data_IF_179582501533
#
_entry.id   IF_179582501533
#
_cell.length_a   1.000
_cell.length_b   1.000
_cell.length_c   1.000
_cell.angle_alpha   90.00
_cell.angle_beta   90.00
_cell.angle_gamma   90.00
#
_symmetry.space_group_name_H-M   'P 1'
#
loop_
_entity.id
_entity.type
_entity.pdbx_description
1 polymer ?
#
# COMPACT_ATOMS: atom_id res chain seq x y z
N UNK A 1 -0.24 -52.58 88.17
CA UNK A 1 -0.30 -51.79 86.79
C UNK A 1 -0.39 -52.05 85.53
N UNK A 2 -1.60 -51.39 84.95
CA UNK A 2 -2.72 -51.32 84.05
C UNK A 2 -1.82 -50.74 82.27
N UNK A 3 -1.09 -51.41 81.47
CA UNK A 3 -1.08 -50.72 80.70
C UNK A 3 -2.06 -50.31 79.59
N UNK A 4 -2.34 -48.51 79.11
CA UNK A 4 -3.31 -48.34 78.36
C UNK A 4 -2.68 -48.18 76.99
N UNK A 5 -3.24 -49.05 76.25
CA UNK A 5 -3.05 -48.96 74.52
C UNK A 5 -3.94 -47.72 74.30
N UNK A 6 -3.10 -46.35 73.26
CA UNK A 6 -3.80 -45.66 72.95
C UNK A 6 -3.75 -46.24 71.32
N UNK A 7 -5.05 -46.33 70.66
CA UNK A 7 -5.13 -46.71 69.37
C UNK A 7 -5.29 -45.84 68.94
N UNK A 8 -4.30 -45.15 67.82
CA UNK A 8 -4.66 -44.31 67.09
C UNK A 8 -5.62 -44.28 65.91
N UNK A 9 -6.61 -43.25 65.52
CA UNK A 9 -7.79 -43.80 64.62
C UNK A 9 -7.09 -42.86 63.28
N UNK A 10 -7.82 -44.14 62.01
CA UNK A 10 -7.00 -44.28 61.01
C UNK A 10 -7.12 -42.90 60.19
N UNK A 11 -6.32 -43.14 58.98
CA UNK A 11 -5.63 -42.36 58.09
C UNK A 11 -7.35 -42.02 57.14
N UNK A 12 -7.33 -40.35 57.06
CA UNK A 12 -8.35 -40.02 56.56
C UNK A 12 -7.79 -40.20 55.28
N UNK A 13 -8.51 -41.24 54.44
CA UNK A 13 -8.86 -41.50 53.09
C UNK A 13 -8.95 -40.78 51.80
N UNK A 14 -7.56 -39.52 51.97
CA UNK A 14 -9.01 -38.54 50.51
C UNK A 14 -9.38 -39.67 49.32
N UNK A 15 -10.55 -38.94 49.67
CA UNK A 15 -10.70 -39.26 48.22
C UNK A 15 -10.43 -38.55 47.42
N UNK A 16 -10.19 -39.76 45.85
CA UNK A 16 -9.78 -38.88 44.76
C UNK A 16 -10.74 -37.72 44.13
N UNK A 17 -10.38 -37.09 44.30
CA UNK A 17 -10.71 -35.73 43.86
C UNK A 17 -11.03 -35.99 42.08
N UNK A 18 -12.29 -35.98 41.59
CA UNK A 18 -13.25 -36.42 40.84
C UNK A 18 -12.56 -35.76 39.57
N UNK A 19 -12.03 -35.93 38.90
CA UNK A 19 -11.38 -34.82 37.04
C UNK A 19 -12.50 -34.70 36.66
N UNK A 20 -13.71 -35.81 37.15
CA UNK A 20 -15.15 -34.98 36.43
C UNK A 20 -15.42 -33.97 36.45
N UNK A 21 -15.26 -32.95 37.45
CA UNK A 21 -15.83 -31.67 38.34
C UNK A 21 -14.98 -30.54 37.05
N UNK A 22 -14.12 -30.70 36.61
CA UNK A 22 -12.74 -30.16 36.06
C UNK A 22 -13.05 -29.98 35.00
N UNK A 23 -13.72 -31.23 33.58
CA UNK A 23 -13.78 -31.43 32.71
C UNK A 23 -15.53 -30.81 32.00
N UNK A 24 -16.30 -30.88 33.24
CA UNK A 24 -17.80 -30.49 33.32
C UNK A 24 -17.69 -28.63 33.43
N UNK A 25 -16.48 -27.76 34.07
CA UNK A 25 -16.08 -26.71 34.40
C UNK A 25 -15.12 -26.12 33.40
N UNK A 26 -14.58 -26.94 32.62
CA UNK A 26 -14.32 -26.00 31.20
C UNK A 26 -15.14 -26.54 29.70
N UNK A 27 -15.82 -27.60 30.21
CA UNK A 27 -16.78 -27.57 29.02
C UNK A 27 -17.90 -26.63 28.92
N UNK A 28 -18.12 -26.12 30.36
CA UNK A 28 -19.48 -25.13 30.38
C UNK A 28 -18.56 -23.77 30.21
N UNK A 29 -17.76 -23.27 30.50
CA UNK A 29 -16.87 -22.29 30.11
C UNK A 29 -16.46 -22.34 28.67
N UNK A 30 -15.88 -23.32 28.12
CA UNK A 30 -16.06 -23.28 26.53
C UNK A 30 -17.43 -23.03 25.67
N UNK A 31 -18.97 -23.39 26.43
CA UNK A 31 -19.90 -23.09 25.63
C UNK A 31 -20.21 -21.61 26.35
N UNK A 32 -20.02 -21.00 27.04
CA UNK A 32 -19.97 -19.63 27.89
C UNK A 32 -19.41 -18.80 26.70
N UNK A 33 -17.82 -19.03 26.52
CA UNK A 33 -17.09 -18.26 25.88
C UNK A 33 -17.58 -17.96 24.48
N UNK A 34 -18.07 -19.34 23.94
CA UNK A 34 -18.43 -19.45 22.71
C UNK A 34 -19.73 -19.09 22.17
N UNK A 35 -20.61 -19.12 23.12
CA UNK A 35 -21.93 -18.06 23.35
C UNK A 35 -21.81 -16.82 23.42
N UNK A 36 -20.77 -16.21 24.09
CA UNK A 36 -20.13 -14.57 24.30
C UNK A 36 -19.82 -14.21 22.37
N UNK A 37 -19.16 -15.17 22.49
CA UNK A 37 -18.57 -14.69 21.37
C UNK A 37 -18.97 -14.57 20.23
N UNK A 38 -19.98 -15.62 20.03
CA UNK A 38 -20.90 -15.44 19.01
C UNK A 38 -21.99 -14.47 19.22
N UNK A 39 -22.39 -13.84 20.04
CA UNK A 39 -23.29 -12.99 20.60
C UNK A 39 -22.70 -11.76 20.32
N UNK A 40 -21.56 -11.66 20.50
CA UNK A 40 -20.64 -10.55 20.01
C UNK A 40 -20.66 -9.97 18.72
N UNK A 41 -20.36 -11.21 18.24
CA UNK A 41 -20.22 -11.07 16.33
C UNK A 41 -21.58 -11.03 16.17
N UNK A 42 -22.90 -11.55 16.27
CA UNK A 42 -24.17 -11.20 15.56
C UNK A 42 -24.46 -9.96 16.03
N UNK A 43 -24.47 -9.24 17.31
CA UNK A 43 -24.79 -8.13 17.56
C UNK A 43 -23.94 -6.96 17.97
N UNK A 44 -22.75 -6.73 17.46
CA UNK A 44 -21.93 -5.91 17.23
C UNK A 44 -22.56 -4.85 16.40
N UNK A 45 -22.15 -3.52 16.54
CA UNK A 45 -22.80 -2.21 16.19
C UNK A 45 -22.08 -1.84 14.98
N UNK A 46 -22.22 -2.69 14.25
CA UNK A 46 -20.97 -2.14 12.47
C UNK A 46 -21.17 -0.95 12.28
N UNK A 47 -22.61 -0.18 12.21
CA UNK A 47 -23.06 1.11 11.87
C UNK A 47 -22.74 1.92 12.81
N UNK A 48 -22.39 1.70 13.86
CA UNK A 48 -21.94 3.08 14.73
C UNK A 48 -20.76 3.16 14.44
N UNK A 49 -19.88 1.59 14.39
CA UNK A 49 -18.79 1.60 14.23
C UNK A 49 -18.16 2.59 12.91
N UNK A 50 -18.99 2.35 12.03
CA UNK A 50 -18.93 3.26 10.76
C UNK A 50 -18.60 4.70 10.39
N UNK A 51 -19.85 4.96 11.26
CA UNK A 51 -20.28 6.61 11.39
C UNK A 51 -19.08 7.37 11.90
N UNK A 52 -19.03 6.26 13.31
CA UNK A 52 -17.10 7.34 14.03
C UNK A 52 -16.10 6.82 13.45
N UNK A 53 -15.68 5.86 12.60
CA UNK A 53 -14.53 6.02 11.83
C UNK A 53 -14.54 6.80 10.76
N UNK A 54 -15.54 7.06 9.78
CA UNK A 54 -15.71 8.26 8.99
C UNK A 54 -15.61 9.47 9.69
N UNK A 55 -16.36 9.65 10.11
CA UNK A 55 -15.97 10.95 11.23
C UNK A 55 -14.33 11.68 11.93
N UNK A 56 -13.96 10.05 12.10
CA UNK A 56 -12.42 10.08 13.07
C UNK A 56 -11.35 10.91 12.12
N UNK A 57 -11.78 9.95 10.71
CA UNK A 57 -10.97 9.57 9.55
C UNK A 57 -10.82 11.28 8.56
N UNK A 58 -12.46 11.85 8.73
CA UNK A 58 -12.37 13.24 8.19
C UNK A 58 -11.60 14.37 8.72
N UNK A 59 -12.00 14.28 10.10
CA UNK A 59 -10.91 14.88 11.84
C UNK A 59 -9.82 15.10 11.32
N UNK A 60 -8.85 13.92 11.06
CA UNK A 60 -7.48 14.21 10.93
C UNK A 60 -6.59 14.18 9.41
N UNK A 61 -7.92 13.90 8.56
CA UNK A 61 -7.43 13.66 7.26
C UNK A 61 -8.49 15.17 6.40
N UNK A 62 -7.40 15.83 5.52
CA UNK A 62 -8.60 16.11 4.59
C UNK A 62 -8.98 15.60 3.09
N UNK A 63 -9.02 14.18 3.44
CA UNK A 63 -9.66 13.72 2.04
C UNK A 63 -10.68 13.26 3.25
N UNK A 64 -12.49 12.94 1.86
CA UNK A 64 -13.16 12.47 2.53
C UNK A 64 -13.20 10.73 2.14
N UNK A 65 -14.02 10.52 3.14
CA UNK A 65 -13.77 8.84 3.04
C UNK A 65 -14.94 8.09 3.45
N UNK A 66 -15.62 7.68 2.22
CA UNK A 66 -16.90 6.50 2.48
C UNK A 66 -16.95 5.36 2.67
N UNK A 67 -17.50 4.77 3.81
CA UNK A 67 -17.20 3.33 3.93
C UNK A 67 -18.79 2.93 3.69
N UNK A 68 -18.63 2.00 2.68
CA UNK A 68 -20.68 1.22 2.86
C UNK A 68 -20.20 -0.19 3.14
N UNK A 69 -21.22 -0.92 3.66
CA UNK A 69 -21.04 -2.41 4.28
C UNK A 69 -19.95 -2.66 5.01
N UNK A 70 -20.06 -1.54 6.09
CA UNK A 70 -19.03 -2.27 7.50
C UNK A 70 -19.49 -3.38 8.32
N UNK A 71 -18.38 -4.78 7.93
CA UNK A 71 -19.03 -5.83 8.58
C UNK A 71 -17.78 -6.70 9.40
N UNK A 72 -18.20 -7.01 10.29
CA UNK A 72 -17.28 -8.30 10.76
C UNK A 72 -16.88 -9.36 10.18
N UNK A 73 -15.98 -9.91 9.87
CA UNK A 73 -15.13 -10.92 9.07
C UNK A 73 -14.71 -11.91 9.89
N UNK A 74 -14.33 -13.57 9.69
CA UNK A 74 -13.64 -14.49 10.80
C UNK A 74 -12.55 -14.92 10.18
N UNK A 75 -11.62 -15.13 10.28
CA UNK A 75 -11.24 -14.81 11.78
C UNK A 75 -11.31 -13.35 12.35
N UNK A 76 -11.93 -13.10 13.69
CA UNK A 76 -12.14 -11.52 14.20
C UNK A 76 -11.26 -10.57 13.34
N UNK A 77 -11.99 -9.81 12.13
CA UNK A 77 -11.42 -8.75 11.57
C UNK A 77 -12.80 -7.72 11.18
N UNK A 78 -12.24 -6.92 10.24
CA UNK A 78 -13.39 -5.83 9.70
C UNK A 78 -13.55 -5.54 7.86
N UNK A 79 -14.30 -5.95 7.44
CA UNK A 79 -14.86 -5.88 6.34
C UNK A 79 -15.24 -4.94 5.30
N UNK A 80 -15.27 -3.92 4.55
CA UNK A 80 -16.23 -2.99 3.81
C UNK A 80 -16.52 -3.33 2.62
N UNK A 81 -17.50 -3.30 1.98
CA UNK A 81 -17.66 -4.00 0.31
C UNK A 81 -16.96 -2.78 -0.42
N UNK A 82 -17.58 -1.60 0.01
CA UNK A 82 -16.79 -0.69 -0.76
C UNK A 82 -16.03 0.67 0.08
N UNK A 83 -14.93 0.65 -0.05
CA UNK A 83 -14.21 2.47 0.48
C UNK A 83 -14.03 3.34 -0.76
N UNK A 84 -14.28 3.91 -0.56
CA UNK A 84 -15.08 5.20 -1.29
C UNK A 84 -13.73 6.29 -0.74
N UNK A 85 -12.98 7.14 -1.27
CA UNK A 85 -12.08 7.71 -1.02
C UNK A 85 -11.82 9.28 -2.10
N UNK A 86 -11.96 10.67 -1.44
CA UNK A 86 -12.14 11.40 -2.15
C UNK A 86 -10.93 12.25 -1.83
N UNK A 87 -10.23 12.82 -2.57
CA UNK A 87 -9.07 13.83 -2.74
C UNK A 87 -9.34 15.17 -2.32
N UNK A 88 -8.77 15.79 -1.99
CA UNK A 88 -9.20 17.14 -2.04
C UNK A 88 -8.38 18.22 -3.15
N UNK A 89 -8.05 17.29 -4.41
CA UNK A 89 -7.53 17.64 -5.44
C UNK A 89 -8.67 18.67 -6.40
N UNK A 90 -8.13 19.59 -7.27
CA UNK A 90 -8.91 20.67 -7.84
C UNK A 90 -9.73 19.56 -8.80
N UNK A 91 -9.23 18.57 -9.39
CA UNK A 91 -10.17 17.53 -9.75
C UNK A 91 -11.06 16.36 -9.33
N UNK A 92 -11.24 16.62 -7.94
CA UNK A 92 -12.38 15.81 -7.00
C UNK A 92 -11.98 14.42 -7.43
N UNK A 93 -11.12 13.68 -7.78
CA UNK A 93 -10.82 12.44 -8.11
C UNK A 93 -11.00 11.19 -7.03
N UNK A 94 -12.21 10.47 -7.17
CA UNK A 94 -13.00 9.62 -6.15
C UNK A 94 -12.31 8.45 -7.23
N UNK A 95 -11.42 7.57 -5.75
CA UNK A 95 -10.80 6.51 -5.46
C UNK A 95 -11.88 5.24 -5.17
N UNK A 96 -12.29 4.50 -5.77
CA UNK A 96 -13.37 3.00 -5.12
C UNK A 96 -12.31 2.03 -4.91
N UNK A 97 -12.29 1.41 -4.11
CA UNK A 97 -11.73 0.22 -3.78
C UNK A 97 -12.92 -0.58 -3.35
N UNK A 98 -12.84 -1.99 -3.83
CA UNK A 98 -13.59 -3.14 -3.83
C UNK A 98 -12.89 -3.69 -2.45
N UNK A 99 -13.99 -4.40 -1.53
CA UNK A 99 -13.79 -5.36 -0.25
C UNK A 99 -12.60 -5.30 0.21
N UNK A 100 -12.87 -3.99 0.71
CA UNK A 100 -11.67 -3.86 2.24
C UNK A 100 -11.50 -4.60 3.17
N UNK A 101 -10.70 -5.41 3.92
CA UNK A 101 -10.50 -5.83 4.85
C UNK A 101 -9.48 -5.60 5.78
N UNK A 102 -9.90 -5.25 7.05
CA UNK A 102 -8.95 -5.21 7.65
C UNK A 102 -9.03 -6.23 9.25
N UNK A 103 -7.52 -6.93 9.51
CA UNK A 103 -7.53 -7.59 10.13
C UNK A 103 -6.35 -7.68 10.80
N UNK A 104 -5.99 -7.88 12.26
CA UNK A 104 -4.84 -7.89 13.27
C UNK A 104 -4.44 -9.06 12.89
N UNK A 105 -2.93 -8.72 12.85
CA UNK A 105 -2.13 -10.04 12.50
C UNK A 105 -2.13 -10.72 14.12
N UNK A 106 -2.33 -11.72 14.31
CA UNK A 106 -3.15 -12.74 14.94
C UNK A 106 -1.47 -13.08 15.76
N UNK A 107 -0.54 -13.49 15.49
CA UNK A 107 0.79 -14.02 15.51
C UNK A 107 1.31 -12.69 16.18
N UNK A 108 1.32 -11.59 15.93
CA UNK A 108 2.04 -10.32 16.76
C UNK A 108 1.26 -9.91 17.57
N UNK A 109 -0.11 -9.94 17.73
CA UNK A 109 -0.66 -10.05 19.28
C UNK A 109 0.22 -10.23 20.53
N UNK A 110 0.46 -11.47 20.51
CA UNK A 110 1.16 -12.14 21.57
C UNK A 110 2.98 -11.68 21.59
N UNK A 111 3.22 -10.23 20.72
CA UNK A 111 4.53 -10.04 20.91
C UNK A 111 5.09 -8.69 21.14
N UNK A 112 4.99 -8.07 21.76
CA UNK A 112 5.45 -6.57 21.84
C UNK A 112 5.54 -5.72 21.18
N UNK A 113 5.05 -5.92 19.73
CA UNK A 113 4.54 -5.42 18.57
C UNK A 113 3.49 -6.13 17.72
N UNK A 114 2.29 -5.32 18.34
CA UNK A 114 0.70 -6.16 17.40
C UNK A 114 1.10 -5.49 16.26
N UNK A 115 -0.12 -5.77 15.53
CA UNK A 115 0.43 -5.32 14.00
C UNK A 115 -1.19 -5.41 13.35
N UNK A 116 -1.01 -4.85 12.28
CA UNK A 116 -3.04 -4.55 11.43
C UNK A 116 -2.50 -4.68 9.81
N UNK A 117 -3.18 -5.76 9.11
CA UNK A 117 -3.20 -5.62 8.04
C UNK A 117 -4.62 -5.19 7.09
N UNK A 118 -4.58 -4.17 6.24
CA UNK A 118 -5.43 -3.87 5.40
C UNK A 118 -5.40 -4.23 4.12
N UNK A 119 -5.88 -5.00 3.61
CA UNK A 119 -6.06 -5.50 1.90
C UNK A 119 -7.54 -4.92 1.58
N UNK A 120 -6.74 -4.44 0.22
CA UNK A 120 -8.11 -3.54 -0.88
C UNK A 120 -7.65 -4.11 -1.78
N UNK A 121 -8.97 -3.70 -2.72
CA UNK A 121 -9.45 -4.14 -4.31
C UNK A 121 -9.56 -3.08 -4.78
N UNK A 122 -8.05 -2.86 -6.20
CA UNK A 122 -9.05 -1.95 -6.88
C UNK A 122 -8.14 -1.69 -8.44
N UNK A 123 -9.58 -1.98 -8.55
CA UNK A 123 -9.73 -1.70 -10.82
C UNK A 123 -8.82 -3.26 -11.03
N UNK A 124 -9.69 -4.06 -9.97
CA UNK A 124 -8.90 -5.81 -10.31
C UNK A 124 -8.15 -5.88 -9.51
N UNK A 125 -6.50 -5.05 -9.52
CA UNK A 125 -5.68 -5.38 -8.75
C UNK A 125 -5.50 -5.24 -7.13
N UNK A 126 -4.66 -6.01 -6.20
CA UNK A 126 -4.67 -5.88 -4.92
C UNK A 126 -3.88 -4.43 -4.66
N UNK A 127 -4.50 -4.68 -3.32
CA UNK A 127 -3.58 -3.69 -2.46
C UNK A 127 -3.28 -3.82 -1.07
N UNK A 128 -2.25 -4.11 -0.56
CA UNK A 128 -1.85 -4.33 0.98
C UNK A 128 -1.03 -3.74 1.94
N UNK A 129 -1.62 -3.19 2.88
CA UNK A 129 -0.26 -2.64 4.00
C UNK A 129 -0.63 -2.77 4.94
N UNK A 130 0.55 -3.49 5.87
CA UNK A 130 0.41 -3.53 7.18
C UNK A 130 1.59 -2.65 7.59
N UNK A 131 1.12 -2.37 9.28
CA UNK A 131 1.44 -1.71 10.17
C UNK A 131 1.67 -2.46 11.46
N UNK A 132 2.79 -1.56 12.32
CA UNK A 132 3.10 -2.76 13.01
C UNK A 132 3.33 -1.86 14.43
N UNK A 133 2.86 -1.70 15.94
CA UNK A 133 3.29 -0.94 16.82
C UNK A 133 4.71 -0.39 16.81
N UNK A 134 5.34 0.09 16.99
CA UNK A 134 6.45 0.99 16.56
C UNK A 134 7.31 1.14 15.52
N UNK A 135 5.80 1.55 14.34
CA UNK A 135 5.74 2.42 13.29
C UNK A 135 5.73 1.94 11.72
N UNK A 136 6.90 0.30 12.04
CA UNK A 136 6.96 -0.12 10.47
C UNK A 136 5.94 -0.53 9.75
N UNK A 137 5.61 -0.09 8.58
CA UNK A 137 4.83 0.33 7.80
C UNK A 137 5.13 -0.74 6.24
N UNK A 138 4.74 -1.79 5.67
CA UNK A 138 5.32 -2.36 4.59
C UNK A 138 3.85 -2.14 3.60
N UNK A 139 4.22 -1.88 2.46
CA UNK A 139 2.78 -1.77 1.30
C UNK A 139 3.18 -3.15 -0.01
N UNK A 140 1.98 -3.23 -0.39
CA UNK A 140 2.17 -3.89 -1.23
C UNK A 140 1.38 -3.77 -2.71
N UNK A 141 1.51 -3.33 -3.69
CA UNK A 141 0.56 -3.47 -4.79
C UNK A 141 0.57 -4.67 -5.86
N UNK A 142 -0.30 -4.92 -6.62
CA UNK A 142 -0.38 -5.91 -7.26
C UNK A 142 -1.72 -5.91 -8.71
N UNK A 143 -0.80 -6.19 -9.92
CA UNK A 143 -1.90 -5.71 -10.57
C UNK A 143 -2.93 -4.63 -10.90
N UNK A 144 -2.30 -3.75 -10.79
CA UNK A 144 -3.32 -2.09 -10.57
C UNK A 144 -3.22 -1.50 -12.12
N UNK A 145 -3.63 -1.58 -12.69
CA UNK A 145 -3.69 -0.60 -13.97
C UNK A 145 -3.82 0.64 -13.64
N UNK A 146 -3.26 1.59 -14.36
CA UNK A 146 -3.04 2.97 -14.56
C UNK A 146 -3.44 3.72 -15.90
N UNK A 147 -3.97 4.71 -15.67
CA UNK A 147 -4.03 5.70 -16.94
C UNK A 147 -4.38 7.28 -16.64
N UNK A 148 -3.12 8.02 -16.20
CA UNK A 148 -2.95 9.22 -16.55
C UNK A 148 -2.53 10.30 -17.04
N UNK A 149 -3.39 11.49 -16.97
CA UNK A 149 -2.60 12.36 -18.20
C UNK A 149 -1.12 12.83 -17.18
N UNK A 150 -0.23 13.31 -18.28
CA UNK A 150 1.09 13.36 -18.03
C UNK A 150 1.06 14.68 -16.95
N UNK A 151 0.43 15.42 -17.47
CA UNK A 151 0.08 16.96 -17.42
C UNK A 151 -1.11 17.06 -16.74
N UNK A 152 -1.76 18.16 -15.79
CA UNK A 152 -2.83 18.45 -15.94
C UNK A 152 -3.09 19.06 -16.88
N UNK A 153 -4.43 18.72 -17.99
CA UNK A 153 -4.93 19.53 -19.29
C UNK A 153 -3.82 19.44 -20.24
N UNK A 154 -2.94 17.93 -19.86
CA UNK A 154 -1.89 17.41 -21.17
C UNK A 154 -2.96 16.31 -22.08
N UNK A 155 -3.14 16.33 -23.10
CA UNK A 155 -3.38 15.59 -24.40
C UNK A 155 -2.38 13.88 -24.23
N UNK A 156 -1.33 14.36 -23.30
CA UNK A 156 -1.12 13.38 -23.04
C UNK A 156 -1.38 12.21 -22.05
N UNK A 157 -1.01 11.14 -21.98
CA UNK A 157 -1.51 10.12 -21.45
C UNK A 157 -0.59 8.82 -20.90
N UNK A 158 -0.41 8.77 -19.86
CA UNK A 158 0.99 7.33 -19.30
C UNK A 158 -0.32 6.55 -19.04
N UNK A 159 -0.21 5.08 -19.76
CA UNK A 159 -1.00 4.28 -19.01
C UNK A 159 0.08 2.93 -19.09
N UNK A 160 -0.50 2.25 -18.31
CA UNK A 160 0.06 0.63 -17.89
C UNK A 160 -0.69 0.21 -16.43
N UNK A 161 0.31 -0.96 -16.16
CA UNK A 161 -0.44 -1.83 -14.88
C UNK A 161 1.03 -2.01 -14.24
N UNK A 162 0.53 -1.61 -13.21
CA UNK A 162 1.62 -1.49 -11.81
C UNK A 162 1.56 -3.53 -11.46
N UNK A 163 2.44 -3.93 -11.82
CA UNK A 163 2.71 -5.76 -11.94
C UNK A 163 3.09 -6.21 -10.59
N UNK A 164 3.95 -5.30 -10.16
CA UNK A 164 4.31 -5.58 -8.31
C UNK A 164 4.98 -4.00 -7.85
N UNK A 165 4.55 -3.50 -7.16
CA UNK A 165 5.14 -2.62 -5.89
C UNK A 165 5.11 -2.74 -4.53
N UNK A 166 6.65 -3.02 -3.93
CA UNK A 166 6.85 -2.90 -2.51
C UNK A 166 7.57 -1.78 -1.66
N UNK A 167 6.46 -1.08 -0.93
CA UNK A 167 7.62 -0.03 -0.32
C UNK A 167 7.63 -0.82 1.22
N UNK A 168 8.53 -0.40 2.09
CA UNK A 168 9.02 -0.58 3.05
C UNK A 168 9.65 0.69 3.85
N UNK A 169 8.88 1.24 4.78
CA UNK A 169 9.17 2.31 5.63
C UNK A 169 8.67 2.32 7.33
N UNK A 170 8.70 3.38 7.73
CA UNK A 170 7.93 3.55 9.18
C UNK A 170 6.92 4.65 9.37
N UNK A 171 6.23 4.76 10.11
CA UNK A 171 5.28 5.94 10.57
C UNK A 171 5.45 6.46 11.77
N UNK A 172 5.69 7.49 12.01
CA UNK A 172 5.84 8.96 11.32
C UNK A 172 7.33 9.34 10.85
N UNK A 173 7.27 9.36 9.80
CA UNK A 173 9.02 9.43 9.33
C UNK A 173 9.81 10.52 9.43
N UNK A 174 10.77 10.10 10.16
CA UNK A 174 11.93 10.69 11.17
C UNK A 174 12.63 10.93 10.43
N UNK A 175 14.05 11.59 11.07
CA UNK A 175 15.27 11.55 9.80
C UNK A 175 16.16 10.39 10.07
N UNK A 176 16.03 9.69 10.51
CA UNK A 176 16.13 8.49 10.81
C UNK A 176 15.41 7.15 10.12
N UNK A 177 14.35 7.03 9.69
CA UNK A 177 13.82 6.39 8.74
C UNK A 177 14.21 6.00 7.62
N UNK A 178 14.66 5.13 7.76
CA UNK A 178 14.80 3.84 6.07
C UNK A 178 13.83 3.85 5.50
N UNK A 179 13.56 3.87 4.50
CA UNK A 179 12.61 3.66 3.53
C UNK A 179 13.11 3.20 1.89
N UNK A 180 12.74 2.05 1.63
CA UNK A 180 12.56 1.58 0.21
C UNK A 180 11.20 1.28 -0.41
N UNK A 181 11.94 1.50 -1.54
CA UNK A 181 10.71 1.10 -2.44
C UNK A 181 11.10 0.48 -3.85
N UNK A 182 10.70 -0.35 -4.01
CA UNK A 182 10.68 -1.51 -5.65
C UNK A 182 9.23 -1.51 -6.53
N UNK A 183 9.55 -1.06 -7.66
CA UNK A 183 8.20 -1.20 -8.29
C UNK A 183 8.68 -1.89 -9.75
N UNK A 184 7.62 -2.29 -10.02
CA UNK A 184 7.74 -3.00 -11.88
C UNK A 184 6.26 -2.72 -12.18
N UNK A 185 6.77 -1.82 -13.58
CA UNK A 185 5.33 -1.59 -14.22
C UNK A 185 6.05 -2.02 -15.42
N UNK A 186 4.06 -2.77 -16.03
CA UNK A 186 4.15 -3.31 -17.18
C UNK A 186 2.83 -2.71 -18.33
N UNK A 187 3.64 -3.18 -19.60
CA UNK A 187 3.14 -2.55 -20.86
C UNK A 187 2.96 -0.67 -20.43
N UNK A 188 4.00 -0.59 -20.20
CA UNK A 188 3.82 0.91 -20.38
C UNK A 188 3.77 1.42 -21.47
N UNK A 189 2.48 2.53 -21.85
CA UNK A 189 2.54 3.73 -22.92
C UNK A 189 2.39 4.72 -22.98
N UNK A 190 2.75 5.73 -23.78
CA UNK A 190 2.39 6.87 -23.82
C UNK A 190 1.53 7.23 -25.43
N UNK A 191 0.34 8.02 -24.78
CA UNK A 191 -0.84 7.79 -25.85
C UNK A 191 -0.80 9.74 -26.08
N UNK A 192 -1.74 9.50 -27.11
CA UNK A 192 -2.16 11.20 -27.53
C UNK A 192 -0.83 11.69 -28.13
N UNK A 193 -0.13 11.50 -28.55
CA UNK A 193 1.32 11.59 -29.36
C UNK A 193 0.72 12.48 -30.91
N UNK A 194 0.28 11.96 -31.62
CA UNK A 194 -0.82 12.78 -32.50
C UNK A 194 -1.31 14.27 -32.00
N UNK A 195 -1.38 14.41 -30.93
CA UNK A 195 -2.18 15.76 -30.78
C UNK A 195 -1.10 16.99 -30.36
N UNK A 196 -0.26 16.36 -30.34
CA UNK A 196 1.60 17.06 -30.69
C UNK A 196 2.32 17.03 -31.80
N UNK A 197 1.75 16.56 -32.47
CA UNK A 197 2.23 16.53 -33.74
C UNK A 197 3.12 15.32 -34.30
N UNK A 198 2.93 14.04 -33.90
CA UNK A 198 3.80 12.66 -33.91
C UNK A 198 3.14 11.78 -34.95
N UNK A 199 3.30 11.47 -35.83
CA UNK A 199 2.72 10.13 -36.91
C UNK A 199 2.29 9.18 -36.17
N UNK A 200 2.77 8.66 -34.84
CA UNK A 200 2.13 7.53 -34.44
C UNK A 200 1.53 8.06 -33.19
N UNK A 201 0.21 7.51 -32.43
CA UNK A 201 -0.75 8.07 -31.88
C UNK A 201 0.03 7.70 -30.05
N UNK A 202 0.86 6.42 -30.08
CA UNK A 202 1.09 5.72 -29.17
C UNK A 202 2.80 4.98 -29.26
N UNK A 203 3.77 5.48 -28.13
CA UNK A 203 4.90 5.02 -27.94
C UNK A 203 4.57 4.26 -27.17
N UNK A 204 5.45 2.76 -26.86
CA UNK A 204 5.27 1.77 -26.22
C UNK A 204 6.92 1.59 -25.73
N UNK A 205 6.60 1.88 -24.13
CA UNK A 205 8.40 2.05 -23.30
C UNK A 205 8.34 0.29 -22.61
N UNK A 206 7.52 -0.46 -22.90
CA UNK A 206 7.62 -1.33 -22.60
C UNK A 206 7.29 -2.22 -20.96
N UNK A 207 8.34 -2.40 -20.09
CA UNK A 207 8.13 -2.82 -18.71
C UNK A 207 9.30 -1.83 -18.21
N UNK A 208 8.88 -0.98 -17.12
CA UNK A 208 9.61 -0.36 -16.53
C UNK A 208 10.15 -1.10 -15.17
N UNK A 209 11.28 -1.06 -14.66
CA UNK A 209 11.41 -0.83 -13.28
C UNK A 209 11.63 0.75 -12.73
N UNK A 210 11.75 0.59 -11.40
CA UNK A 210 12.03 1.43 -10.59
C UNK A 210 12.61 1.07 -8.98
N UNK A 211 13.96 1.43 -8.67
CA UNK A 211 14.35 1.23 -7.36
C UNK A 211 14.99 2.12 -6.72
N UNK A 212 14.39 2.81 -5.65
CA UNK A 212 14.62 3.75 -4.65
C UNK A 212 14.99 3.17 -3.16
N UNK A 213 15.58 4.21 -2.71
CA UNK A 213 15.92 3.70 -1.33
C UNK A 213 16.02 5.78 -0.56
N UNK A 214 15.22 6.02 0.79
CA UNK A 214 15.31 7.09 1.41
C UNK A 214 15.30 6.97 2.86
N UNK A 215 16.01 7.99 3.16
CA UNK A 215 16.07 8.31 4.86
C UNK A 215 15.35 10.11 5.38
N UNK A 216 14.51 9.16 5.89
CA UNK A 216 14.03 10.49 6.28
C UNK A 216 12.87 10.80 5.21
N UNK A 217 12.57 12.09 5.15
CA UNK A 217 11.92 13.05 3.85
C UNK A 217 12.83 12.78 2.90
N UNK A 218 14.17 12.52 2.49
CA UNK A 218 15.05 12.74 1.35
C UNK A 218 14.77 10.91 0.68
N UNK A 219 14.34 10.97 -0.34
CA UNK A 219 14.46 9.72 -1.07
C UNK A 219 14.99 9.74 -2.37
N UNK A 220 16.00 9.12 -2.54
CA UNK A 220 17.05 8.74 -3.92
C UNK A 220 16.41 7.42 -4.55
N UNK A 221 15.74 7.97 -5.92
CA UNK A 221 15.81 6.82 -7.11
C UNK A 221 16.93 6.42 -7.77
N UNK A 222 17.49 5.00 -7.41
CA UNK A 222 18.48 4.99 -7.40
C UNK A 222 18.65 4.10 -8.59
N UNK A 223 17.69 3.43 -9.50
CA UNK A 223 17.41 3.15 -10.80
C UNK A 223 16.14 3.65 -11.05
N UNK A 224 16.06 3.90 -12.27
CA UNK A 224 14.78 3.34 -13.24
C UNK A 224 15.47 2.99 -14.78
N UNK A 225 14.67 1.77 -15.56
CA UNK A 225 15.22 1.11 -16.65
C UNK A 225 13.89 0.71 -16.97
N UNK A 226 13.73 0.65 -18.40
CA UNK A 226 12.92 -0.10 -19.30
C UNK A 226 13.87 -1.18 -20.02
N UNK A 227 12.69 -2.10 -19.86
CA UNK A 227 13.20 -3.23 -21.26
C UNK A 227 11.62 -3.86 -22.25
N UNK A 228 12.06 -3.85 -23.26
CA UNK A 228 10.95 -4.34 -24.40
C UNK A 228 9.54 -3.26 -25.09
N UNK A 229 10.61 -1.88 -25.03
CA UNK A 229 9.70 -0.54 -25.39
C UNK A 229 10.64 -0.53 -26.85
N UNK A 230 9.86 0.75 -27.46
CA UNK A 230 10.04 0.88 -28.25
C UNK A 230 11.49 2.30 -28.37
N UNK A 231 11.26 2.87 -26.97
CA UNK A 231 12.56 3.55 -26.15
C UNK A 231 12.86 2.76 -24.95
N UNK A 232 14.36 3.07 -25.05
CA UNK A 232 14.82 2.40 -23.71
C UNK A 232 15.10 3.76 -22.79
N UNK A 233 14.47 3.50 -21.84
CA UNK A 233 14.15 4.49 -20.60
C UNK A 233 15.49 4.32 -19.61
N UNK A 234 16.69 4.93 -18.71
CA UNK A 234 17.09 4.52 -17.98
C UNK A 234 16.79 6.03 -17.42
N UNK A 235 17.82 5.95 -15.86
CA UNK A 235 17.64 7.19 -15.19
C UNK A 235 17.88 7.41 -13.84
N UNK A 236 18.02 8.44 -13.00
CA UNK A 236 18.72 8.09 -11.57
C UNK A 236 17.67 9.73 -11.26
N UNK A 237 17.71 9.84 -9.98
CA UNK A 237 17.37 10.85 -9.06
C UNK A 237 16.82 11.24 -7.33
N UNK A 238 16.83 12.28 -7.32
CA UNK A 238 16.31 12.54 -5.94
C UNK A 238 14.59 13.19 -5.56
N UNK A 239 13.97 12.30 -4.81
CA UNK A 239 12.83 12.93 -4.10
C UNK A 239 12.92 13.77 -2.45
N UNK A 240 12.39 14.89 -2.66
CA UNK A 240 12.26 15.34 -1.16
C UNK A 240 10.97 15.53 -0.74
N UNK A 241 10.82 14.82 -0.13
CA UNK A 241 9.43 14.95 0.48
C UNK A 241 8.59 16.34 1.24
N UNK A 242 7.75 16.39 1.16
CA UNK A 242 7.41 17.88 1.81
C UNK A 242 5.28 17.71 1.84
N UNK A 243 5.06 18.02 2.34
CA UNK A 243 3.41 18.49 3.20
C UNK A 243 3.04 19.90 2.74
N UNK A 244 2.29 19.81 1.69
CA UNK A 244 1.41 18.82 1.25
C UNK A 244 2.14 18.24 0.26
N UNK A 245 2.16 16.77 -0.17
CA UNK A 245 2.55 16.50 -1.11
C UNK A 245 3.39 17.05 -2.62
N UNK A 246 2.43 17.41 -3.41
CA UNK A 246 2.81 18.68 -4.56
C UNK A 246 3.47 19.63 -4.46
N UNK A 247 3.92 19.54 -3.09
CA UNK A 247 5.21 20.88 -2.57
C UNK A 247 6.28 20.18 -2.78
N UNK A 248 6.53 18.47 -2.72
CA UNK A 248 7.80 17.96 -2.66
C UNK A 248 8.40 17.98 -4.06
N UNK A 249 9.78 18.08 -3.67
CA UNK A 249 11.09 18.47 -4.58
C UNK A 249 11.48 17.44 -5.27
N UNK A 250 11.23 17.50 -7.11
CA UNK A 250 11.84 16.36 -7.78
C UNK A 250 13.18 16.77 -8.89
N UNK A 251 14.36 16.25 -8.68
CA UNK A 251 15.06 16.47 -9.30
C UNK A 251 15.54 13.99 -10.05
N UNK A 252 15.21 14.40 -11.06
CA UNK A 252 15.46 13.17 -12.27
C UNK A 252 16.48 13.49 -13.16
N UNK A 253 17.27 12.60 -13.81
CA UNK A 253 17.92 12.82 -15.03
C UNK A 253 17.60 11.36 -15.75
N UNK A 254 16.89 11.59 -16.46
CA UNK A 254 16.16 10.38 -17.38
C UNK A 254 17.20 10.24 -18.93
N UNK A 255 17.76 9.14 -19.52
CA UNK A 255 18.60 9.05 -20.57
C UNK A 255 17.32 8.00 -21.77
N UNK A 256 17.06 8.52 -22.97
CA UNK A 256 16.32 7.97 -23.40
C UNK A 256 16.67 7.58 -24.56
N UNK A 257 17.09 6.26 -25.40
CA UNK A 257 17.39 5.95 -26.32
C UNK A 257 16.83 5.20 -27.36
N UNK A 258 16.26 5.86 -28.30
CA UNK A 258 15.31 4.78 -29.18
C UNK A 258 16.06 3.70 -29.75
N UNK A 259 14.78 3.06 -29.70
CA UNK A 259 14.85 1.69 -30.43
C UNK A 259 15.29 1.68 -32.12
N UNK A 260 16.39 0.93 -32.63
CA UNK A 260 16.16 0.90 -33.98
C UNK A 260 14.89 0.65 -34.97
N UNK A 261 13.92 0.36 -34.22
CA UNK A 261 12.74 -0.22 -35.16
C UNK A 261 11.60 1.95 -34.74
N UNK A 262 12.03 2.32 -33.48
CA UNK A 262 11.09 3.59 -33.58
C UNK A 262 11.19 4.60 -34.65
N UNK A 263 9.92 4.85 -34.99
CA UNK A 263 9.13 5.61 -36.06
C UNK A 263 10.13 6.85 -36.37
N UNK A 264 10.91 7.20 -37.56
CA UNK A 264 11.31 8.17 -37.44
C UNK A 264 11.30 9.73 -37.31
N UNK A 265 9.55 9.84 -37.56
CA UNK A 265 9.19 10.87 -36.77
C UNK A 265 9.05 11.49 -35.42
N UNK A 266 8.93 10.44 -34.72
CA UNK A 266 9.13 9.93 -32.94
C UNK A 266 10.74 10.41 -32.89
N UNK A 267 11.55 10.11 -33.68
CA UNK A 267 13.25 10.52 -33.34
C UNK A 267 12.95 12.10 -33.83
N UNK A 268 12.62 12.42 -35.18
CA UNK A 268 12.30 13.72 -35.42
C UNK A 268 11.99 14.93 -34.56
N UNK A 269 10.81 14.44 -33.75
CA UNK A 269 10.01 15.03 -32.56
C UNK A 269 11.04 14.78 -31.56
N UNK A 270 11.93 14.33 -31.10
CA UNK A 270 12.57 14.31 -29.94
C UNK A 270 13.91 15.18 -30.02
N UNK A 271 14.64 15.14 -31.60
CA UNK A 271 15.60 16.02 -31.72
C UNK A 271 14.84 18.11 -31.70
N UNK A 272 13.77 17.54 -32.23
CA UNK A 272 13.42 18.95 -31.98
C UNK A 272 13.07 19.47 -30.57
N UNK A 273 13.11 18.55 -29.57
CA UNK A 273 12.95 18.94 -28.05
C UNK A 273 14.24 18.74 -27.43
N UNK A 274 14.99 18.11 -27.66
CA UNK A 274 16.00 17.96 -27.16
C UNK A 274 17.36 17.46 -27.94
N UNK A 275 18.57 17.88 -27.57
CA UNK A 275 19.70 17.53 -28.93
C UNK A 275 20.26 15.98 -28.29
N UNK A 276 20.17 15.37 -28.89
CA UNK A 276 20.93 14.13 -29.15
C UNK A 276 22.30 14.52 -28.87
N UNK A 277 22.82 13.29 -27.72
CA UNK A 277 24.45 13.10 -27.08
C UNK A 277 25.17 12.46 -28.82
N UNK A 278 26.67 12.26 -28.10
CA UNK A 278 27.39 11.68 -29.13
C UNK A 278 26.45 10.38 -29.82
N UNK A 279 26.40 9.87 -29.24
CA UNK A 279 25.89 8.38 -28.92
C UNK A 279 24.98 8.13 -29.15
N UNK A 280 23.76 9.35 -29.79
CA UNK A 280 22.40 8.94 -30.23
C UNK A 280 20.92 8.83 -28.95
N UNK A 281 22.03 8.79 -27.37
CA UNK A 281 20.63 9.32 -26.90
C UNK A 281 20.25 10.30 -26.09
N UNK A 282 18.91 10.65 -25.52
CA UNK A 282 18.48 11.79 -25.02
C UNK A 282 18.72 12.17 -23.99
N UNK A 283 19.15 13.31 -23.21
CA UNK A 283 19.21 13.19 -21.88
C UNK A 283 18.23 14.23 -21.68
N UNK A 284 17.10 14.11 -20.70
CA UNK A 284 16.09 14.86 -20.31
C UNK A 284 16.58 14.75 -18.56
N UNK A 285 16.45 16.01 -18.42
CA UNK A 285 16.66 16.64 -16.70
C UNK A 285 15.04 17.41 -16.65
N UNK A 286 14.30 16.36 -15.84
CA UNK A 286 13.17 16.85 -14.72
C UNK A 286 13.44 17.48 -13.49
N UNK A 287 12.87 18.57 -13.16
CA UNK A 287 13.52 19.49 -11.63
C UNK A 287 12.05 20.12 -11.29
N UNK A 288 11.89 20.40 -10.26
CA UNK A 288 10.98 21.24 -10.19
C UNK A 288 9.96 20.77 -8.60
N UNK A 289 8.67 20.57 -8.52
CA UNK A 289 7.52 20.35 -7.81
C UNK A 289 7.06 18.94 -8.16
N UNK A 290 6.29 18.05 -7.50
CA UNK A 290 5.63 17.60 -8.18
C UNK A 290 4.22 17.69 -8.52
N UNK A 291 4.04 18.77 -8.11
CA UNK A 291 2.45 19.54 -8.64
C UNK A 291 3.28 20.85 -9.69
N UNK A 292 4.32 21.09 -10.37
CA UNK A 292 4.47 22.13 -11.32
C UNK A 292 6.57 21.47 -11.77
N UNK A 293 6.31 20.06 -12.14
CA UNK A 293 7.58 20.30 -13.16
C UNK A 293 7.94 20.82 -14.11
N UNK A 294 9.32 20.95 -13.89
CA UNK A 294 10.17 21.89 -14.88
C UNK A 294 10.80 20.95 -16.12
N UNK A 295 11.14 20.83 -16.93
CA UNK A 295 11.61 20.02 -17.93
C UNK A 295 12.60 20.80 -18.73
N UNK A 296 14.01 20.47 -18.65
CA UNK A 296 15.34 21.01 -19.33
C UNK A 296 16.05 19.99 -20.14
#
# INVERSE_FOLDING_TARGET
>A
MRRFRFSLPGALRGKPRSTRGVRFYLGAFAVLLTGALLGFYLFFPTAALQVRLERELASRTPVRVELVGLNLLFPPGFGSETLTVRAPLPDERAYTFDTLRLRPLWLTLFTSRPGVLASAGLQGGTIELSARSGGALTGELHRIPFDEQLAPGSSLQIGGTVNSATLVSSVPLQAATESTLHMQLGAVQLRGLKNVGAAVDTLNLGTLTLEGSGKGTSFKINEIASQGGDLAVSGTGTLLLAQPLQRSRINLNVTLKPSPQLDRALVDLLELLIKPARDGSYLLRLSGTLGNPVMR
#
